data_IF_734252262105
#
_entry.id   IF_734252262105
#
_cell.length_a   1.000
_cell.length_b   1.000
_cell.length_c   1.000
_cell.angle_alpha   90.00
_cell.angle_beta   90.00
_cell.angle_gamma   90.00
#
_symmetry.space_group_name_H-M   'P 1'
#
loop_
_entity.id
_entity.type
_entity.pdbx_description
1 polymer ?
#
# COMPACT_ATOMS: atom_id res chain seq x y z
N UNK A 1 17.68 -44.39 48.70
CA UNK A 1 19.23 -44.79 47.72
C UNK A 1 19.89 -44.29 46.61
N UNK A 2 20.95 -43.24 46.99
CA UNK A 2 22.30 -43.51 45.97
C UNK A 2 22.03 -44.44 45.36
N UNK A 3 22.98 -45.25 44.35
CA UNK A 3 23.85 -44.08 43.37
C UNK A 3 24.02 -44.96 42.07
N UNK A 4 24.23 -44.58 40.67
CA UNK A 4 25.15 -44.21 40.24
C UNK A 4 25.31 -44.54 38.71
N UNK A 5 25.94 -43.31 38.02
CA UNK A 5 26.01 -43.03 36.82
C UNK A 5 27.50 -44.19 36.39
N UNK A 6 28.24 -44.29 35.46
CA UNK A 6 29.48 -43.49 34.39
C UNK A 6 29.29 -43.66 33.59
N UNK A 7 29.98 -42.15 33.00
CA UNK A 7 30.95 -41.55 32.27
C UNK A 7 31.33 -41.78 30.67
N UNK A 8 31.30 -41.05 30.19
CA UNK A 8 32.09 -40.53 28.83
C UNK A 8 32.56 -41.51 27.40
N UNK A 9 31.90 -40.48 26.75
CA UNK A 9 32.70 -40.07 25.05
C UNK A 9 33.76 -41.46 24.54
N UNK A 10 33.49 -41.15 22.92
CA UNK A 10 33.35 -39.85 21.54
C UNK A 10 32.87 -40.89 20.45
N UNK A 11 32.87 -39.36 19.34
CA UNK A 11 32.12 -40.01 17.96
C UNK A 11 31.17 -38.78 17.70
N UNK A 12 32.40 -38.11 16.80
CA UNK A 12 31.59 -36.84 15.64
C UNK A 12 31.36 -37.66 14.47
N UNK A 13 30.49 -38.08 13.96
CA UNK A 13 31.07 -36.75 12.75
C UNK A 13 29.07 -36.21 11.94
N UNK A 14 29.30 -35.26 11.47
CA UNK A 14 28.51 -35.72 10.09
C UNK A 14 27.17 -34.49 10.28
N UNK A 15 27.37 -32.65 10.02
CA UNK A 15 26.47 -31.84 9.85
C UNK A 15 25.74 -32.28 8.84
N UNK A 16 24.44 -32.32 9.13
CA UNK A 16 23.39 -32.55 8.27
C UNK A 16 23.12 -30.76 7.64
N UNK A 17 23.54 -30.42 6.63
CA UNK A 17 22.57 -29.35 6.06
C UNK A 17 21.76 -29.58 5.79
N UNK A 18 20.44 -28.67 6.14
CA UNK A 18 19.48 -28.28 6.12
C UNK A 18 19.25 -27.64 4.76
N UNK A 19 18.12 -27.91 3.85
CA UNK A 19 17.97 -27.37 3.02
C UNK A 19 17.62 -26.22 2.88
N UNK A 20 18.04 -24.46 2.72
CA UNK A 20 17.79 -23.55 2.44
C UNK A 20 16.76 -23.44 1.41
N UNK A 21 15.47 -22.94 2.02
CA UNK A 21 14.00 -23.40 0.83
C UNK A 21 12.97 -23.05 1.46
N UNK A 22 12.61 -21.71 1.42
CA UNK A 22 11.43 -21.08 1.90
C UNK A 22 11.52 -19.58 1.42
N UNK A 23 11.37 -19.02 0.75
CA UNK A 23 11.49 -17.37 0.38
C UNK A 23 10.13 -16.73 1.14
N UNK A 24 10.81 -15.91 1.87
CA UNK A 24 10.04 -15.24 2.82
C UNK A 24 9.12 -14.34 1.77
N UNK A 25 7.83 -14.27 1.98
CA UNK A 25 6.84 -13.45 1.32
C UNK A 25 7.25 -11.75 1.24
N UNK A 26 6.47 -11.35 0.70
CA UNK A 26 6.97 -9.22 0.49
C UNK A 26 6.43 -9.18 2.04
N UNK A 27 7.06 -7.77 2.07
CA UNK A 27 7.02 -7.32 3.11
C UNK A 27 5.92 -6.38 3.67
N UNK A 28 5.98 -6.07 4.61
CA UNK A 28 4.74 -4.81 4.79
C UNK A 28 4.15 -3.74 4.24
N UNK A 29 5.23 -2.95 3.73
CA UNK A 29 5.32 -1.81 2.79
C UNK A 29 5.00 -1.88 1.26
N UNK A 30 5.18 -3.55 1.09
CA UNK A 30 4.74 -3.83 -0.13
C UNK A 30 3.22 -4.57 -0.45
N UNK A 31 2.69 -4.51 0.60
CA UNK A 31 1.63 -5.15 0.91
C UNK A 31 0.40 -4.44 -0.63
N UNK A 32 0.88 -3.39 -0.54
CA UNK A 32 -0.13 -2.47 -0.93
C UNK A 32 0.34 -2.18 -2.84
N UNK A 33 1.62 -1.81 -3.06
CA UNK A 33 2.29 -2.03 -4.58
C UNK A 33 1.71 -3.34 -5.18
N UNK A 34 0.82 -4.25 -5.04
CA UNK A 34 0.52 -5.41 -5.96
C UNK A 34 -1.23 -5.15 -5.85
N UNK A 35 -1.45 -3.81 -5.41
CA UNK A 35 -2.95 -3.99 -5.86
C UNK A 35 -3.30 -3.82 -7.64
N UNK A 36 -2.91 -5.57 -7.71
CA UNK A 36 -3.45 -5.90 -9.52
C UNK A 36 -5.32 -5.59 -8.88
N UNK A 37 -5.57 -4.86 -10.05
CA UNK A 37 -7.34 -5.06 -10.25
C UNK A 37 -7.11 -6.59 -10.38
N UNK A 38 -7.97 -7.45 -9.35
CA UNK A 38 -8.69 -8.78 -9.84
C UNK A 38 -8.56 -9.02 -11.58
N UNK A 39 -7.85 -9.89 -11.73
CA UNK A 39 -8.47 -10.42 -13.26
C UNK A 39 -9.45 -10.42 -13.20
N UNK A 40 -10.65 -10.21 -13.92
CA UNK A 40 -12.21 -10.48 -14.16
C UNK A 40 -11.51 -12.10 -14.89
N UNK A 41 -12.33 -12.99 -13.65
CA UNK A 41 -11.96 -14.09 -14.41
C UNK A 41 -12.36 -14.34 -15.71
N UNK A 42 -11.81 -15.84 -16.43
CA UNK A 42 -12.79 -16.10 -17.47
C UNK A 42 -14.61 -15.56 -17.64
N UNK A 43 -15.09 -14.85 -18.06
CA UNK A 43 -16.25 -14.95 -18.46
C UNK A 43 -16.93 -16.70 -18.44
N UNK A 44 -18.04 -16.94 -17.78
CA UNK A 44 -18.75 -18.25 -17.38
C UNK A 44 -18.02 -19.06 -16.39
N UNK A 45 -16.73 -18.53 -16.37
CA UNK A 45 -15.85 -19.25 -15.00
C UNK A 45 -16.55 -19.31 -13.56
N UNK A 46 -16.83 -20.54 -12.85
CA UNK A 46 -17.29 -20.44 -11.48
C UNK A 46 -16.35 -19.01 -10.21
N UNK A 47 -15.04 -18.99 -10.99
CA UNK A 47 -14.41 -17.49 -10.53
C UNK A 47 -14.34 -16.19 -11.21
N UNK A 48 -15.56 -16.19 -11.91
CA UNK A 48 -15.56 -14.71 -12.67
C UNK A 48 -16.52 -14.24 -11.51
N UNK A 49 -15.65 -12.78 -11.10
CA UNK A 49 -16.81 -11.85 -10.07
C UNK A 49 -17.08 -10.54 -10.81
N UNK A 50 -17.76 -9.97 -10.56
CA UNK A 50 -18.22 -8.98 -10.78
C UNK A 50 -18.64 -8.01 -9.78
N UNK A 51 -18.29 -6.88 -9.70
CA UNK A 51 -18.28 -5.69 -8.63
C UNK A 51 -18.61 -4.50 -8.76
N UNK A 52 -19.61 -4.70 -8.92
CA UNK A 52 -20.68 -3.45 -8.99
C UNK A 52 -21.11 -2.28 -7.86
N UNK A 53 -21.20 -2.54 -6.77
CA UNK A 53 -21.33 -1.88 -5.23
C UNK A 53 -20.49 -2.69 -4.09
N UNK A 54 -20.80 -1.87 -2.56
CA UNK A 54 -20.09 -2.16 -1.82
C UNK A 54 -20.20 -3.44 -1.16
N UNK A 55 -21.69 -3.74 -1.49
CA UNK A 55 -22.33 -4.97 -0.83
C UNK A 55 -21.45 -6.37 -1.56
N UNK A 56 -21.15 -6.05 -3.02
CA UNK A 56 -20.48 -7.27 -3.64
C UNK A 56 -19.56 -7.66 -3.07
N UNK A 57 -18.73 -6.32 -2.05
CA UNK A 57 -17.08 -7.03 -1.88
C UNK A 57 -17.29 -7.90 0.06
N UNK A 58 -18.50 -7.19 0.15
CA UNK A 58 -18.73 -8.06 1.55
C UNK A 58 -19.20 -9.19 1.41
N UNK A 59 -20.25 -9.31 0.32
CA UNK A 59 -19.97 -10.67 -0.02
C UNK A 59 -19.06 -12.08 -0.93
N UNK A 60 -18.49 -11.44 -1.60
CA UNK A 60 -17.27 -12.25 -2.03
C UNK A 60 -16.15 -12.18 -1.46
N UNK A 61 -15.63 -11.12 -0.73
CA UNK A 61 -14.64 -11.34 0.48
C UNK A 61 -14.61 -10.76 1.65
N UNK A 62 -15.56 -11.69 2.41
CA UNK A 62 -15.48 -11.51 3.77
C UNK A 62 -14.10 -11.06 4.22
N UNK A 63 -14.22 -9.98 5.42
CA UNK A 63 -13.25 -9.29 6.17
C UNK A 63 -12.18 -8.65 5.73
N UNK A 64 -12.73 -8.29 4.18
CA UNK A 64 -11.74 -7.74 3.34
C UNK A 64 -11.65 -6.21 3.98
N UNK A 65 -13.38 -5.61 3.94
CA UNK A 65 -13.38 -4.28 4.47
C UNK A 65 -13.15 -3.72 5.85
N UNK A 66 -13.46 -4.53 6.69
CA UNK A 66 -12.95 -4.39 8.08
C UNK A 66 -11.22 -5.11 8.08
N UNK A 67 -10.49 -5.73 7.70
CA UNK A 67 -9.38 -5.51 7.18
C UNK A 67 -8.54 -4.25 6.93
N UNK A 68 -9.03 -3.39 5.65
CA UNK A 68 -8.77 -2.06 5.17
C UNK A 68 -9.07 -0.77 6.17
N UNK A 69 -10.15 -1.10 6.90
CA UNK A 69 -10.60 -0.12 8.42
C UNK A 69 -9.45 -0.39 9.27
N UNK A 70 -9.35 -1.36 9.63
CA UNK A 70 -8.33 -1.67 10.76
C UNK A 70 -7.17 -1.16 10.10
N UNK A 71 -6.40 -1.75 9.21
CA UNK A 71 -5.16 -0.96 8.91
C UNK A 71 -4.86 0.59 8.40
N UNK A 72 -6.29 1.42 7.82
CA UNK A 72 -5.79 2.71 8.17
C UNK A 72 -5.83 3.19 9.17
N UNK A 73 -6.87 2.32 10.37
CA UNK A 73 -6.72 2.90 12.22
C UNK A 73 -5.54 2.96 12.91
N UNK A 74 -4.77 1.65 12.13
CA UNK A 74 -3.50 1.60 13.82
C UNK A 74 -2.46 1.78 12.50
N UNK A 75 -2.66 2.19 11.27
CA UNK A 75 -0.71 2.08 10.99
C UNK A 75 -0.07 2.72 11.04
N UNK A 76 -0.45 4.25 11.85
CA UNK A 76 0.46 4.97 12.50
C UNK A 76 0.43 5.17 13.74
N UNK A 77 0.40 3.82 14.30
CA UNK A 77 0.48 3.49 15.70
C UNK A 77 1.94 3.32 16.16
N UNK A 78 2.78 2.15 15.24
CA UNK A 78 3.90 2.30 15.25
C UNK A 78 5.15 3.19 15.47
N UNK A 79 4.63 4.38 14.91
CA UNK A 79 4.94 5.71 14.67
C UNK A 79 5.24 6.71 15.82
N UNK A 80 4.01 6.21 17.06
CA UNK A 80 4.11 7.08 18.18
C UNK A 80 2.82 7.72 17.92
N UNK A 81 1.71 7.69 16.94
CA UNK A 81 0.54 8.43 16.74
C UNK A 81 -0.60 7.76 17.15
N UNK A 82 -1.31 8.40 17.46
CA UNK A 82 -3.02 7.93 18.12
C UNK A 82 -3.30 7.40 16.62
N UNK A 83 -4.77 6.11 17.12
CA UNK A 83 -5.55 5.74 16.65
C UNK A 83 -6.07 6.81 15.18
N UNK A 84 -5.99 6.42 13.94
CA UNK A 84 -7.34 7.40 13.00
C UNK A 84 -8.39 7.01 13.19
N UNK A 85 -8.72 8.51 13.42
CA UNK A 85 -10.53 8.26 13.31
C UNK A 85 -11.23 8.04 11.79
N UNK A 86 -12.36 8.14 11.80
CA UNK A 86 -13.33 8.06 10.82
C UNK A 86 -14.28 8.95 10.74
N UNK A 87 -14.95 8.96 9.65
CA UNK A 87 -16.12 10.00 9.63
C UNK A 87 -17.55 8.88 9.34
N UNK A 88 -18.73 8.83 9.52
CA UNK A 88 -20.01 7.92 9.77
C UNK A 88 -19.62 6.51 10.40
N UNK A 89 -19.01 7.03 11.55
CA UNK A 89 -18.17 5.27 12.54
C UNK A 89 -17.98 4.46 11.34
N UNK A 90 -16.70 4.88 10.41
CA UNK A 90 -16.10 3.98 9.85
C UNK A 90 -16.85 3.28 8.70
N UNK A 91 -18.11 3.24 8.22
CA UNK A 91 -19.08 2.75 7.28
C UNK A 91 -18.88 3.41 6.11
N UNK A 92 -18.40 2.36 5.22
CA UNK A 92 -18.23 2.38 3.41
C UNK A 92 -19.36 2.59 3.03
N UNK A 93 -18.92 4.09 2.39
CA UNK A 93 -20.32 4.58 1.46
C UNK A 93 -20.90 3.85 -0.23
N UNK A 94 -21.82 4.08 -0.49
CA UNK A 94 -22.07 3.39 -1.95
C UNK A 94 -21.15 4.03 -2.63
N UNK A 95 -21.22 3.73 -4.27
CA UNK A 95 -20.48 4.29 -5.16
C UNK A 95 -20.92 5.55 -5.51
N UNK A 96 -22.12 5.61 -5.59
CA UNK A 96 -22.61 7.23 -5.76
C UNK A 96 -22.14 8.30 -5.06
N UNK A 97 -22.42 7.77 -3.47
CA UNK A 97 -21.72 8.82 -2.83
C UNK A 97 -19.99 8.90 -3.62
N UNK A 98 -19.14 7.90 -3.26
CA UNK A 98 -18.06 8.06 -3.86
C UNK A 98 -18.03 8.56 -5.04
N UNK A 99 -18.85 8.66 -6.08
CA UNK A 99 -18.38 9.55 -7.02
C UNK A 99 -18.82 10.70 -7.19
N UNK A 100 -20.02 11.11 -6.32
CA UNK A 100 -19.70 12.47 -5.69
C UNK A 100 -18.43 13.25 -5.21
N UNK A 101 -18.05 12.50 -4.30
CA UNK A 101 -16.73 13.07 -3.79
C UNK A 101 -15.38 12.88 -4.95
N UNK A 102 -15.48 12.28 -5.41
CA UNK A 102 -14.91 12.44 -6.48
C UNK A 102 -14.74 13.28 -7.49
N UNK A 103 -15.90 13.60 -8.20
CA UNK A 103 -16.51 14.53 -8.58
C UNK A 103 -15.99 16.05 -8.33
N UNK A 104 -16.25 16.52 -6.58
CA UNK A 104 -15.76 17.51 -5.97
C UNK A 104 -14.78 17.89 -6.12
N UNK A 105 -14.15 16.80 -5.41
CA UNK A 105 -12.09 17.04 -5.58
C UNK A 105 -11.37 17.18 -7.01
N UNK A 106 -12.47 17.20 -7.79
CA UNK A 106 -12.27 17.10 -9.42
C UNK A 106 -12.03 18.32 -10.00
N UNK A 107 -13.01 18.94 -9.20
CA UNK A 107 -13.56 20.45 -9.62
C UNK A 107 -12.47 21.11 -8.48
N UNK A 108 -12.07 20.76 -7.46
CA UNK A 108 -11.09 21.69 -6.67
C UNK A 108 -9.75 21.23 -7.32
N UNK A 109 -9.33 20.51 -8.13
CA UNK A 109 -8.27 20.15 -9.12
C UNK A 109 -8.19 20.91 -10.27
N UNK A 110 -9.74 21.16 -10.63
CA UNK A 110 -9.40 22.51 -12.18
C UNK A 110 -9.09 23.72 -11.64
N UNK A 111 -9.72 23.67 -10.43
CA UNK A 111 -9.99 25.50 -9.45
C UNK A 111 -8.29 25.28 -9.65
N UNK A 112 -7.48 24.39 -8.85
CA UNK A 112 -6.08 24.13 -8.59
C UNK A 112 -5.16 25.10 -9.83
N UNK A 113 -5.18 24.01 -10.57
CA UNK A 113 -4.30 24.01 -11.91
C UNK A 113 -5.11 25.49 -12.80
N UNK A 114 -6.01 26.39 -12.79
CA UNK A 114 -6.51 27.54 -13.47
C UNK A 114 -6.00 28.76 -12.57
N UNK A 115 -5.25 28.84 -11.41
CA UNK A 115 -5.20 29.40 -10.44
C UNK A 115 -6.41 30.52 -10.17
N UNK A 116 -7.48 29.60 -9.93
CA UNK A 116 -8.60 29.95 -8.88
C UNK A 116 -8.65 29.99 -7.73
N UNK A 117 -7.42 29.25 -7.19
CA UNK A 117 -7.52 29.26 -5.61
C UNK A 117 -6.19 29.39 -5.60
N UNK A 118 -5.68 29.51 -4.05
CA UNK A 118 -4.15 30.06 -3.63
C UNK A 118 -3.83 28.42 -3.48
N UNK A 119 -3.06 28.46 -4.64
CA UNK A 119 -2.20 26.37 -4.65
C UNK A 119 -1.20 26.47 -3.74
N UNK A 120 -0.96 27.37 -3.05
CA UNK A 120 0.03 26.94 -1.98
C UNK A 120 1.63 26.79 -1.86
N UNK A 121 1.99 25.79 -1.44
CA UNK A 121 3.35 25.02 -1.86
C UNK A 121 3.47 23.78 -3.38
N UNK A 122 1.58 23.65 -3.57
CA UNK A 122 1.37 23.04 -4.44
C UNK A 122 2.33 22.98 -6.22
N UNK A 123 2.77 22.48 -6.79
CA UNK A 123 3.58 22.69 -7.79
C UNK A 123 2.80 22.19 -8.98
N UNK A 124 1.65 23.32 -9.63
CA UNK A 124 1.65 23.01 -10.64
C UNK A 124 1.36 23.17 -12.33
N UNK A 125 2.82 23.18 -12.44
CA UNK A 125 3.52 22.49 -13.89
C UNK A 125 2.96 21.49 -14.77
N UNK A 126 2.69 21.53 -15.70
CA UNK A 126 2.02 20.64 -16.49
C UNK A 126 1.96 20.82 -17.73
N UNK A 127 2.25 19.51 -18.90
CA UNK A 127 2.24 19.70 -20.00
C UNK A 127 1.71 19.29 -21.45
N UNK A 128 0.17 18.88 -20.69
CA UNK A 128 -1.44 18.73 -21.43
C UNK A 128 -2.36 19.15 -20.93
N UNK A 129 -2.60 20.51 -20.08
CA UNK A 129 -3.38 21.11 -19.87
C UNK A 129 -3.17 22.52 -20.63
N UNK A 130 -3.06 22.43 -21.95
CA UNK A 130 -2.98 23.65 -22.41
C UNK A 130 -3.84 25.19 -22.00
N UNK A 131 -5.30 25.06 -21.68
CA UNK A 131 -5.52 26.09 -21.13
C UNK A 131 -5.25 26.71 -19.25
N UNK A 132 -4.40 25.83 -18.91
CA UNK A 132 -3.68 26.20 -17.73
C UNK A 132 -2.17 26.87 -17.44
N UNK A 133 -2.87 28.16 -16.65
CA UNK A 133 -1.61 28.93 -16.81
C UNK A 133 0.01 28.61 -16.52
N UNK A 134 -0.35 27.17 -15.84
CA UNK A 134 1.10 27.00 -15.75
C UNK A 134 1.10 25.75 -16.34
N UNK A 135 0.72 25.85 -17.72
CA UNK A 135 1.34 24.86 -18.82
C UNK A 135 2.99 25.49 -19.47
N UNK A 136 3.65 24.27 -19.51
CA UNK A 136 5.16 24.27 -19.54
C UNK A 136 5.25 23.24 -21.03
N UNK A 137 6.37 23.63 -21.97
CA UNK A 137 6.84 22.79 -23.39
C UNK A 137 7.37 21.56 -22.99
N UNK A 138 7.78 20.82 -23.91
CA UNK A 138 7.55 19.37 -23.20
C UNK A 138 9.34 19.47 -22.93
N UNK A 139 10.01 20.37 -23.57
CA UNK A 139 11.42 20.81 -23.80
C UNK A 139 11.81 21.38 -22.30
N UNK A 140 10.86 22.09 -22.05
CA UNK A 140 11.08 22.55 -20.96
C UNK A 140 11.01 21.02 -19.15
N UNK A 141 10.31 20.37 -19.51
CA UNK A 141 9.98 19.26 -18.54
C UNK A 141 10.97 18.49 -19.00
N UNK A 142 11.71 18.10 -19.89
CA UNK A 142 13.02 17.16 -20.05
C UNK A 142 14.13 17.95 -19.87
N UNK A 143 14.65 19.35 -19.91
CA UNK A 143 15.37 19.51 -19.34
C UNK A 143 15.05 19.50 -17.68
N UNK A 144 13.97 20.09 -16.76
CA UNK A 144 14.14 19.34 -15.75
C UNK A 144 14.43 18.10 -15.20
N UNK A 145 13.98 17.44 -15.92
CA UNK A 145 14.17 15.24 -15.73
C UNK A 145 15.58 15.48 -15.53
N UNK A 146 16.59 15.89 -16.86
CA UNK A 146 17.92 15.86 -17.27
C UNK A 146 18.60 16.38 -16.03
N UNK A 147 18.18 17.32 -15.19
CA UNK A 147 19.12 18.09 -14.49
C UNK A 147 18.98 17.48 -12.81
N UNK A 148 18.43 16.66 -12.91
CA UNK A 148 18.37 15.69 -11.52
C UNK A 148 19.03 14.08 -11.63
N UNK A 149 19.85 14.39 -10.96
CA UNK A 149 20.74 13.53 -10.68
C UNK A 149 20.40 12.32 -10.15
N UNK A 150 19.87 10.69 -10.63
CA UNK A 150 19.49 9.92 -10.10
C UNK A 150 20.72 9.64 -9.44
N UNK A 151 20.54 9.22 -8.03
CA UNK A 151 21.15 8.34 -7.38
C UNK A 151 20.48 7.05 -7.37
N UNK A 152 21.34 5.99 -7.67
CA UNK A 152 21.07 4.59 -8.01
C UNK A 152 20.61 3.92 -5.74
N UNK A 153 19.39 3.43 -5.71
CA UNK A 153 18.44 3.76 -4.17
C UNK A 153 19.50 2.05 -3.89
N UNK A 154 20.64 2.65 -2.82
CA UNK A 154 20.83 1.30 -1.70
C UNK A 154 20.24 0.51 -1.22
N UNK A 155 20.24 -0.80 -0.96
CA UNK A 155 19.70 -1.81 -1.27
C UNK A 155 18.53 -1.57 0.32
N UNK A 156 17.29 -2.05 0.34
CA UNK A 156 16.13 -2.23 1.28
C UNK A 156 16.84 -2.02 2.56
N UNK A 157 16.44 -1.33 3.52
CA UNK A 157 16.70 -0.91 4.58
C UNK A 157 16.17 -2.63 5.71
N UNK A 158 16.48 -2.82 6.59
CA UNK A 158 16.22 -3.95 7.47
C UNK A 158 14.54 -3.50 7.98
N UNK A 159 14.63 -2.32 8.17
CA UNK A 159 13.44 -1.74 8.94
C UNK A 159 12.38 -2.13 8.08
N UNK A 160 12.26 -2.52 7.13
CA UNK A 160 11.35 -2.85 6.11
C UNK A 160 10.59 -4.46 5.86
N UNK A 161 11.36 -5.18 6.99
CA UNK A 161 11.17 -6.01 7.45
C UNK A 161 10.44 -6.89 8.60
N UNK A 162 10.37 -5.61 9.67
CA UNK A 162 9.55 -5.38 10.71
C UNK A 162 8.44 -5.68 10.96
N UNK A 163 7.61 -6.80 11.81
CA UNK A 163 6.18 -6.81 11.62
C UNK A 163 5.92 -6.23 13.38
N UNK A 164 4.65 -5.16 13.47
CA UNK A 164 4.39 -4.67 14.83
C UNK A 164 2.94 -5.40 15.34
N UNK A 165 3.12 -5.86 16.21
CA UNK A 165 1.77 -6.36 16.67
C UNK A 165 1.39 -5.29 17.97
N UNK A 166 0.20 -5.02 17.65
CA UNK A 166 -0.64 -4.18 18.70
C UNK A 166 -1.74 -5.25 19.57
N UNK A 167 -1.09 -5.30 20.42
CA UNK A 167 -1.66 -5.69 21.74
C UNK A 167 -3.24 -5.85 21.39
N UNK A 168 -4.07 -6.71 22.23
CA UNK A 168 -5.57 -6.63 21.88
C UNK A 168 -6.04 -6.19 23.34
#
# INVERSE_FOLDING_TARGET
MRVLLPLLRTGAPAAARLPRGASAGPGPRRAMAFYRTEERGQPHSPGYRLFFNIEDVKKYKPGYLEATLNWFRFYKIPEGKPENQFAFNGEFKNKAFALEVIKSTHECWKALLMEKCAGGAINCTNVQVCDSPFHCSQEEARSLVESVSFSLNKGSNEEDQVWHFLGK
#
